data_IF_405025861826
#
_entry.id   IF_405025861826
#
_cell.length_a   1.000
_cell.length_b   1.000
_cell.length_c   1.000
_cell.angle_alpha   90.00
_cell.angle_beta   90.00
_cell.angle_gamma   90.00
#
_symmetry.space_group_name_H-M   'P 1'
#
loop_
_entity.id
_entity.type
_entity.pdbx_description
1 polymer ?
#
# COMPACT_ATOMS: atom_id res chain seq x y z
N UNK A 1 -46.56 16.84 -25.86
CA UNK A 1 -45.87 16.47 -24.37
C UNK A 1 -44.49 15.84 -24.73
N UNK A 2 -43.47 16.16 -24.39
CA UNK A 2 -42.13 15.44 -24.40
C UNK A 2 -42.59 14.11 -23.22
N UNK A 3 -41.71 13.18 -23.92
CA UNK A 3 -41.48 11.69 -23.38
C UNK A 3 -40.09 11.84 -22.47
N UNK A 4 -40.65 11.79 -21.05
CA UNK A 4 -38.86 11.41 -20.11
C UNK A 4 -38.20 9.92 -20.41
N UNK A 5 -37.06 10.04 -21.74
CA UNK A 5 -36.27 9.33 -21.62
C UNK A 5 -35.91 8.48 -20.58
N UNK A 6 -36.22 7.21 -20.18
CA UNK A 6 -36.03 6.27 -19.13
C UNK A 6 -33.89 6.01 -19.23
N UNK A 7 -33.80 6.62 -18.45
CA UNK A 7 -31.87 6.46 -17.98
C UNK A 7 -31.61 4.96 -17.75
N UNK A 8 -31.95 4.08 -18.62
CA UNK A 8 -31.73 2.55 -17.92
C UNK A 8 -30.79 2.00 -19.00
N UNK A 9 -29.05 1.91 -18.40
CA UNK A 9 -28.05 0.87 -19.44
C UNK A 9 -28.42 -0.41 -19.08
N UNK A 10 -29.07 -1.30 -19.31
CA UNK A 10 -28.88 -2.27 -19.41
C UNK A 10 -27.53 -3.30 -19.00
N UNK A 11 -27.04 -2.89 -20.47
CA UNK A 11 -25.14 -3.42 -20.31
C UNK A 11 -25.15 -3.25 -21.68
N UNK A 12 -23.62 -2.89 -22.24
CA UNK A 12 -23.00 -3.21 -23.37
C UNK A 12 -21.99 -3.63 -23.57
N UNK A 13 -21.48 -4.15 -24.74
CA UNK A 13 -20.17 -5.25 -24.86
C UNK A 13 -19.31 -3.71 -26.40
N UNK A 14 -18.19 -4.02 -26.14
CA UNK A 14 -17.24 -2.92 -27.04
C UNK A 14 -16.96 -4.06 -27.99
N UNK A 15 -17.54 -4.57 -29.30
CA UNK A 15 -16.82 -5.27 -29.70
C UNK A 15 -15.79 -4.38 -30.65
N UNK A 16 -14.57 -4.12 -30.26
CA UNK A 16 -13.51 -3.84 -31.48
C UNK A 16 -12.44 -2.99 -30.53
N UNK A 17 -12.82 -3.60 -29.46
CA UNK A 17 -11.41 -3.36 -28.18
C UNK A 17 -11.95 -1.83 -27.95
N UNK A 18 -10.77 -0.86 -26.93
CA UNK A 18 -10.95 0.50 -26.52
C UNK A 18 -10.05 1.20 -27.39
N UNK A 19 -9.58 2.43 -27.45
CA UNK A 19 -8.50 3.43 -28.24
C UNK A 19 -7.79 3.53 -26.91
N UNK A 20 -6.17 4.13 -26.76
CA UNK A 20 -5.53 3.86 -25.91
C UNK A 20 -5.72 5.62 -25.83
N UNK A 21 -5.72 6.09 -26.77
CA UNK A 21 -6.27 7.64 -26.54
C UNK A 21 -7.54 8.21 -27.20
N UNK A 22 -7.90 9.18 -26.84
CA UNK A 22 -9.50 9.62 -27.29
C UNK A 22 -9.36 11.09 -27.75
N UNK A 23 -9.58 12.10 -28.43
CA UNK A 23 -9.32 13.50 -28.49
C UNK A 23 -10.80 14.09 -28.90
N UNK A 24 -11.36 15.03 -28.06
CA UNK A 24 -12.25 15.74 -28.17
C UNK A 24 -12.36 17.22 -28.04
N UNK A 25 -12.51 18.43 -28.95
CA UNK A 25 -12.20 18.92 -28.71
C UNK A 25 -10.77 19.37 -27.54
N UNK A 26 -11.20 20.24 -26.63
CA UNK A 26 -9.90 20.63 -25.70
C UNK A 26 -9.39 19.40 -24.71
N UNK A 27 -9.68 18.44 -24.98
CA UNK A 27 -9.58 17.21 -23.74
C UNK A 27 -9.54 15.70 -25.01
N UNK A 28 -8.36 15.56 -23.90
CA UNK A 28 -7.56 14.17 -24.92
C UNK A 28 -7.47 13.29 -23.15
N UNK A 29 -8.04 11.93 -23.48
CA UNK A 29 -8.70 11.22 -22.69
C UNK A 29 -8.10 9.55 -22.86
N UNK A 30 -6.77 8.86 -22.52
CA UNK A 30 -6.43 7.68 -22.76
C UNK A 30 -6.55 6.84 -21.09
N UNK A 31 -6.49 5.72 -21.85
CA UNK A 31 -6.93 4.78 -20.62
C UNK A 31 -6.45 3.17 -21.84
N UNK A 32 -6.28 2.08 -20.79
CA UNK A 32 -6.16 0.98 -21.12
C UNK A 32 -7.17 0.03 -20.55
N UNK A 33 -7.77 -0.86 -21.74
CA UNK A 33 -9.20 -1.95 -20.99
C UNK A 33 -8.48 -3.15 -21.33
N UNK A 34 -8.25 -3.64 -19.91
CA UNK A 34 -8.08 -4.87 -19.80
C UNK A 34 -6.22 -5.15 -19.72
N UNK A 35 -6.04 -4.60 -18.33
CA UNK A 35 -5.09 -4.81 -17.82
C UNK A 35 -5.39 -5.92 -16.99
N UNK A 36 -4.19 -7.20 -17.55
CA UNK A 36 -4.29 -8.65 -16.40
C UNK A 36 -3.86 -8.54 -14.93
N UNK A 37 -4.83 -8.81 -14.14
CA UNK A 37 -4.52 -8.84 -12.71
C UNK A 37 -2.91 -9.09 -12.29
N UNK A 38 -2.38 -8.28 -11.55
CA UNK A 38 -1.25 -8.68 -10.99
C UNK A 38 -1.04 -9.65 -10.53
N UNK A 39 0.12 -9.82 -11.19
CA UNK A 39 0.54 -11.75 -10.97
C UNK A 39 1.92 -11.05 -9.94
N UNK A 40 2.38 -12.73 -9.16
CA UNK A 40 2.76 -12.17 -7.96
C UNK A 40 4.69 -12.10 -8.83
N UNK A 41 4.99 -11.56 -7.84
CA UNK A 41 6.24 -10.61 -8.21
C UNK A 41 7.32 -12.05 -9.01
N UNK A 42 7.89 -11.48 -9.72
CA UNK A 42 8.58 -12.50 -11.13
C UNK A 42 10.38 -12.49 -10.53
N UNK A 43 10.89 -13.47 -10.09
CA UNK A 43 12.40 -13.49 -9.47
C UNK A 43 12.90 -14.24 -10.79
N UNK A 44 13.91 -13.44 -11.24
CA UNK A 44 15.08 -14.17 -12.68
C UNK A 44 16.31 -14.03 -12.15
N UNK A 45 17.12 -14.86 -11.68
CA UNK A 45 18.30 -14.76 -11.53
C UNK A 45 18.61 -13.86 -9.95
N UNK A 46 19.43 -12.64 -10.17
CA UNK A 46 19.70 -11.73 -8.99
C UNK A 46 19.15 -10.04 -9.41
N UNK A 47 17.40 -10.87 -10.27
CA UNK A 47 16.67 -9.48 -10.72
C UNK A 47 15.20 -9.58 -9.78
N UNK A 48 14.50 -8.84 -9.67
CA UNK A 48 12.66 -8.67 -8.96
C UNK A 48 12.72 -7.81 -9.60
N UNK A 49 11.44 -8.14 -10.83
CA UNK A 49 10.33 -7.62 -11.26
C UNK A 49 9.18 -8.19 -10.64
N UNK A 50 8.91 -6.88 -10.11
CA UNK A 50 7.23 -6.30 -10.03
C UNK A 50 6.67 -5.44 -10.55
N UNK A 51 5.09 -6.41 -11.14
CA UNK A 51 4.39 -5.94 -12.20
C UNK A 51 3.23 -6.13 -11.61
N UNK A 52 2.76 -4.96 -11.95
CA UNK A 52 1.30 -4.61 -11.66
C UNK A 52 0.44 -3.16 -11.78
N UNK A 53 -0.88 -2.49 -11.31
CA UNK A 53 -0.77 -1.22 -11.21
C UNK A 53 0.25 -0.84 -9.93
N UNK A 54 1.63 0.09 -10.32
CA UNK A 54 1.99 0.69 -9.27
C UNK A 54 0.78 2.10 -9.48
N UNK A 55 0.41 1.55 -7.84
CA UNK A 55 -0.32 2.87 -7.46
C UNK A 55 0.76 4.04 -7.71
N UNK A 56 0.72 4.75 -8.15
CA UNK A 56 1.31 6.06 -8.15
C UNK A 56 1.09 6.63 -6.69
N UNK A 57 1.82 6.95 -6.04
CA UNK A 57 1.51 7.54 -4.89
C UNK A 57 1.51 8.84 -5.54
N UNK A 58 0.52 9.74 -6.06
CA UNK A 58 0.37 10.68 -6.52
C UNK A 58 0.60 11.28 -5.46
N UNK A 59 1.42 12.52 -5.31
CA UNK A 59 2.00 13.43 -4.49
C UNK A 59 0.62 14.44 -4.16
N UNK A 60 -0.53 13.95 -4.10
CA UNK A 60 -1.87 14.34 -4.05
C UNK A 60 -2.12 14.17 -2.22
N UNK A 61 -3.09 14.99 -2.10
CA UNK A 61 -3.70 15.01 -0.59
C UNK A 61 -4.95 14.51 -1.23
N UNK A 62 -4.55 12.78 -0.88
CA UNK A 62 -5.90 11.85 -0.82
C UNK A 62 -6.80 12.20 0.69
N UNK A 63 -7.83 11.82 0.45
CA UNK A 63 -8.68 12.66 1.19
C UNK A 63 -8.63 11.77 2.70
N UNK A 64 -7.82 11.15 2.57
CA UNK A 64 -7.44 9.84 3.63
C UNK A 64 -6.26 9.82 4.62
N UNK A 65 -5.17 9.81 3.66
CA UNK A 65 -3.72 10.25 4.31
C UNK A 65 -3.48 11.44 4.36
N UNK A 66 -1.93 12.05 4.83
CA UNK A 66 -1.48 12.93 5.70
C UNK A 66 -0.32 13.11 4.54
N UNK A 67 -0.21 12.34 3.77
CA UNK A 67 1.36 12.49 2.72
C UNK A 67 2.81 12.03 3.66
N UNK A 68 2.09 12.28 5.05
CA UNK A 68 3.62 12.32 5.96
C UNK A 68 4.04 10.72 6.66
N UNK A 69 3.01 9.53 6.03
CA UNK A 69 3.11 8.21 6.55
C UNK A 69 4.35 7.82 6.33
N UNK A 70 4.70 7.53 7.13
CA UNK A 70 6.12 6.81 7.06
C UNK A 70 6.35 5.91 8.49
N UNK A 71 7.44 4.70 8.14
CA UNK A 71 7.98 4.29 9.01
C UNK A 71 8.94 4.83 9.88
N UNK A 72 9.57 5.32 10.94
CA UNK A 72 10.11 6.51 11.91
C UNK A 72 11.47 5.55 12.43
N UNK A 73 11.08 3.97 12.55
CA UNK A 73 12.15 3.54 13.45
C UNK A 73 11.54 1.86 12.88
N UNK A 74 12.33 0.98 12.90
CA UNK A 74 12.46 -0.31 13.37
C UNK A 74 13.74 -1.05 13.69
N UNK A 75 13.54 -1.60 14.77
CA UNK A 75 14.50 -1.87 16.12
C UNK A 75 14.11 -2.74 16.75
N UNK A 76 15.17 -4.16 17.02
CA UNK A 76 15.15 -4.97 18.00
C UNK A 76 15.47 -4.66 19.42
N UNK A 77 14.80 -5.10 20.93
CA UNK A 77 15.19 -4.57 21.66
C UNK A 77 15.50 -6.48 22.52
N UNK A 78 16.51 -6.72 23.11
CA UNK A 78 15.92 -7.56 24.21
C UNK A 78 15.53 -7.25 25.00
N UNK A 79 14.69 -8.16 25.49
CA UNK A 79 13.70 -8.17 26.56
C UNK A 79 13.37 -9.80 27.37
N UNK A 80 14.22 -9.63 28.33
CA UNK A 80 14.32 -10.79 29.32
C UNK A 80 14.66 -11.90 28.50
N UNK A 81 15.58 -12.19 27.81
CA UNK A 81 16.00 -13.26 26.86
C UNK A 81 15.20 -13.33 25.69
N UNK A 82 14.17 -12.54 25.23
CA UNK A 82 13.57 -12.54 23.60
C UNK A 82 13.69 -11.56 22.86
N UNK A 83 14.33 -11.80 21.82
CA UNK A 83 13.86 -10.09 20.83
C UNK A 83 12.86 -10.04 20.79
N UNK A 84 12.58 -8.31 20.96
CA UNK A 84 11.25 -7.58 20.50
C UNK A 84 11.74 -6.57 19.41
N UNK A 85 11.20 -7.42 18.30
CA UNK A 85 11.09 -6.43 17.32
C UNK A 85 10.20 -4.91 17.71
N UNK A 86 10.53 -3.15 17.93
CA UNK A 86 9.46 -2.40 17.78
C UNK A 86 9.44 -1.55 16.64
N UNK A 87 8.43 -1.61 15.86
CA UNK A 87 8.04 -0.51 14.48
C UNK A 87 7.29 0.29 15.31
N UNK A 88 7.32 2.00 14.96
CA UNK A 88 7.26 2.74 15.20
C UNK A 88 6.68 3.94 13.89
N UNK A 89 5.68 4.03 13.74
CA UNK A 89 4.95 4.75 12.45
C UNK A 89 4.60 6.03 13.16
N UNK A 90 4.62 6.95 11.87
CA UNK A 90 4.19 8.44 12.15
C UNK A 90 3.95 8.84 11.09
N UNK A 91 3.05 10.32 10.74
CA UNK A 91 2.36 10.87 10.05
C UNK A 91 1.36 9.99 9.95
N UNK A 92 0.57 9.39 10.38
CA UNK A 92 -0.55 8.84 10.23
C UNK A 92 -1.71 9.41 10.80
N UNK A 93 -3.17 9.66 10.15
CA UNK A 93 -3.85 10.47 10.93
C UNK A 93 -4.67 9.44 12.14
N UNK A 94 -4.93 10.65 13.35
CA UNK A 94 -5.97 9.86 14.36
C UNK A 94 -6.73 9.21 14.04
N UNK A 95 -7.10 7.87 14.89
CA UNK A 95 -7.93 7.25 14.48
C UNK A 95 -7.81 5.93 13.25
N UNK A 96 -6.73 6.70 12.86
CA UNK A 96 -6.82 5.90 11.24
C UNK A 96 -5.54 4.18 11.68
N UNK A 97 -6.16 3.28 11.00
CA UNK A 97 -5.82 1.69 10.86
C UNK A 97 -4.31 1.71 10.26
N UNK A 98 -3.68 1.28 10.46
CA UNK A 98 -2.15 0.77 9.54
C UNK A 98 -1.96 -0.81 10.18
N UNK A 99 -1.36 -1.42 8.93
CA UNK A 99 -1.03 -2.73 9.24
C UNK A 99 0.56 -2.98 8.80
N UNK A 100 1.53 -3.63 9.31
CA UNK A 100 3.09 -3.56 9.80
C UNK A 100 3.30 -5.31 9.28
N UNK A 101 3.35 -5.50 8.11
CA UNK A 101 4.24 -6.68 7.56
C UNK A 101 6.02 -7.06 7.63
N UNK A 102 5.53 -8.28 7.82
CA UNK A 102 7.57 -8.71 8.20
C UNK A 102 7.82 -9.59 6.76
N UNK A 103 9.17 -8.77 6.16
CA UNK A 103 9.23 -9.95 5.01
C UNK A 103 10.01 -10.97 5.61
N UNK A 104 10.91 -10.74 6.80
CA UNK A 104 11.32 -12.15 7.00
C UNK A 104 10.61 -13.87 7.47
N UNK A 105 9.33 -13.36 7.53
CA UNK A 105 8.54 -14.36 8.33
C UNK A 105 6.92 -14.40 7.95
N UNK A 106 6.72 -13.11 7.82
CA UNK A 106 5.43 -12.81 6.71
C UNK A 106 4.34 -12.35 8.13
N UNK A 107 4.86 -12.37 9.40
CA UNK A 107 4.40 -11.67 10.79
C UNK A 107 3.65 -10.57 10.13
N UNK A 108 2.19 -10.26 10.10
CA UNK A 108 1.34 -9.23 9.96
C UNK A 108 1.56 -8.50 11.42
N UNK A 109 1.10 -7.64 11.58
CA UNK A 109 0.54 -6.79 12.87
C UNK A 109 -0.21 -5.29 12.58
N UNK A 110 -1.71 -5.13 12.63
CA UNK A 110 -2.46 -3.94 12.66
C UNK A 110 -2.40 -3.49 13.93
N UNK A 111 -2.90 -2.35 13.95
CA UNK A 111 -3.13 -1.27 14.89
C UNK A 111 -3.83 -0.08 14.12
N UNK A 112 -3.90 0.99 15.86
CA UNK A 112 -4.66 2.18 15.48
C UNK A 112 -3.27 3.08 15.59
N UNK A 113 -3.50 4.20 14.73
CA UNK A 113 -2.35 5.92 14.81
C UNK A 113 -3.25 6.64 16.09
N UNK A 114 -2.53 7.04 16.94
CA UNK A 114 -2.52 7.32 18.45
C UNK A 114 -3.38 9.43 17.80
N UNK A 115 -3.64 10.17 18.51
CA UNK A 115 -3.88 11.31 18.75
C UNK A 115 -2.57 12.32 18.33
N UNK A 116 -1.76 11.50 18.28
CA UNK A 116 -0.40 12.31 17.85
C UNK A 116 0.37 12.11 16.31
N UNK A 117 -0.34 11.32 15.91
CA UNK A 117 -0.15 10.91 14.47
C UNK A 117 0.49 9.32 14.59
N UNK A 118 1.05 8.57 15.76
CA UNK A 118 2.37 7.85 15.35
C UNK A 118 1.31 6.35 15.70
N UNK A 119 1.80 5.44 15.58
CA UNK A 119 1.47 4.23 15.42
C UNK A 119 2.39 3.12 15.98
N UNK A 120 2.35 2.35 16.86
CA UNK A 120 3.33 1.06 17.35
C UNK A 120 2.81 -0.16 17.20
N UNK A 121 3.68 -0.78 16.60
CA UNK A 121 3.68 -1.86 16.10
C UNK A 121 4.87 -2.84 16.85
N UNK A 122 4.59 -3.88 17.70
CA UNK A 122 5.76 -5.01 18.72
C UNK A 122 5.65 -6.22 18.00
N UNK A 123 6.71 -7.12 17.62
CA UNK A 123 6.64 -8.35 17.58
C UNK A 123 7.67 -9.16 18.47
N UNK A 124 7.09 -9.84 19.13
CA UNK A 124 7.64 -10.92 20.81
C UNK A 124 8.03 -11.96 19.65
N UNK A 125 9.15 -12.73 20.29
CA UNK A 125 9.86 -13.85 20.09
C UNK A 125 10.64 -13.96 18.50
N UNK A 126 11.20 -12.37 18.03
CA UNK A 126 12.30 -12.58 17.00
C UNK A 126 13.29 -13.44 17.26
N UNK A 127 13.51 -13.72 15.72
CA UNK A 127 15.29 -14.61 15.64
C UNK A 127 15.81 -13.93 16.10
N UNK A 128 17.33 -14.50 16.82
CA UNK A 128 18.11 -13.55 16.70
C UNK A 128 18.97 -13.67 15.65
N UNK A 129 19.53 -12.84 15.04
CA UNK A 129 20.29 -12.13 13.74
C UNK A 129 19.14 -11.97 12.58
N UNK A 130 17.86 -11.80 13.23
CA UNK A 130 16.47 -11.52 12.21
C UNK A 130 17.18 -10.50 11.09
N UNK A 131 17.14 -10.23 9.56
CA UNK A 131 17.30 -9.15 8.98
C UNK A 131 16.01 -9.19 7.94
N UNK A 132 15.38 -8.01 7.82
CA UNK A 132 14.25 -7.94 7.66
C UNK A 132 13.63 -6.40 6.89
N UNK A 133 12.85 -6.35 5.58
CA UNK A 133 11.83 -5.16 5.89
C UNK A 133 10.57 -5.10 6.85
N UNK A 134 10.57 -3.87 7.48
CA UNK A 134 9.37 -4.03 7.94
C UNK A 134 8.24 -3.47 6.75
N UNK A 135 7.25 -3.80 6.70
CA UNK A 135 6.54 -2.92 5.41
C UNK A 135 5.47 -2.44 6.08
N UNK A 136 5.09 -1.25 6.27
CA UNK A 136 3.56 -0.46 6.70
C UNK A 136 2.89 0.04 5.59
N UNK A 137 1.67 -0.36 5.84
CA UNK A 137 0.68 0.27 5.09
C UNK A 137 -0.51 0.87 6.16
N UNK A 138 -1.21 1.93 5.54
CA UNK A 138 -2.13 2.47 6.15
C UNK A 138 -3.56 1.95 5.36
N UNK A 139 -4.69 2.46 5.99
CA UNK A 139 -5.77 2.36 5.65
C UNK A 139 -6.27 3.04 3.89
N UNK A 140 -5.50 4.33 3.93
CA UNK A 140 -5.60 5.09 2.96
C UNK A 140 -4.52 5.00 1.84
N UNK A 141 -4.29 3.70 1.69
CA UNK A 141 -3.25 3.20 0.56
C UNK A 141 -1.62 3.54 0.68
N UNK A 142 -1.58 4.85 1.85
CA UNK A 142 -0.21 4.55 1.74
C UNK A 142 0.57 3.54 2.11
N UNK A 143 2.13 3.36 1.58
CA UNK A 143 2.92 2.25 2.07
C UNK A 143 3.72 2.95 2.70
N UNK A 144 5.44 2.56 3.33
CA UNK A 144 6.45 2.79 3.83
C UNK A 144 7.02 1.42 4.50
N UNK A 145 8.69 1.35 3.51
CA UNK A 145 9.03 -0.21 4.06
C UNK A 145 10.19 0.79 4.77
N UNK A 146 11.04 0.17 5.84
CA UNK A 146 11.95 0.20 6.29
C UNK A 146 12.61 -1.07 6.88
N UNK A 147 13.81 -1.18 6.41
CA UNK A 147 14.83 -2.40 7.02
C UNK A 147 15.32 -2.13 8.72
N UNK A 148 15.34 -3.69 9.07
CA UNK A 148 15.85 -4.02 10.55
C UNK A 148 16.80 -5.06 10.05
N UNK A 149 17.93 -4.98 11.49
CA UNK A 149 18.62 -5.89 11.74
C UNK A 149 18.37 -5.89 13.26
N UNK A 150 18.55 -7.14 13.96
CA UNK A 150 17.99 -7.77 15.50
C UNK A 150 19.64 -7.86 15.41
N UNK A 151 20.10 -7.80 16.32
CA UNK A 151 21.00 -8.09 17.21
C UNK A 151 21.60 -9.42 17.73
#
# INVERSE_FOLDING_TARGET
MPAAGQLNIPWYSIDGGGTMSSTGGQFDLGGTVGQSDCGPTLISGSFTLDGGFWSATLPGPDPGCTGEERVKKASCKDRNGENQLKVILVGGRPGDTFTVMLSSDGASRSGTINNRGKGKAKFNNRPPSDSGAASAEWTCGAASEKEYTCP
#
